data_IF_393885121108
#
_entry.id   IF_393885121108
#
_cell.length_a   1.000
_cell.length_b   1.000
_cell.length_c   1.000
_cell.angle_alpha   90.00
_cell.angle_beta   90.00
_cell.angle_gamma   90.00
#
_symmetry.space_group_name_H-M   'P 1'
#
loop_
_entity.id
_entity.type
_entity.pdbx_description
1 polymer ?
#
# COMPACT_ATOMS: atom_id res chain seq x y z
N UNK A 1 72.20 -7.88 -24.03
CA UNK A 1 72.87 -8.15 -22.58
C UNK A 1 71.39 -8.23 -21.93
N UNK A 2 70.45 -9.46 -21.44
CA UNK A 2 69.83 -10.41 -21.30
C UNK A 2 69.67 -9.70 -19.36
N UNK A 3 68.77 -9.12 -18.98
CA UNK A 3 68.25 -8.73 -17.26
C UNK A 3 66.82 -9.46 -17.37
N UNK A 4 66.70 -10.88 -16.92
CA UNK A 4 65.85 -11.56 -16.48
C UNK A 4 65.09 -11.15 -15.14
N UNK A 5 63.79 -10.70 -14.83
CA UNK A 5 63.18 -10.44 -13.74
C UNK A 5 62.45 -11.75 -13.50
N UNK A 6 62.71 -12.00 -12.91
CA UNK A 6 61.93 -13.62 -11.98
C UNK A 6 60.62 -13.17 -11.46
N UNK A 7 59.43 -13.51 -11.94
CA UNK A 7 58.20 -13.41 -11.25
C UNK A 7 58.34 -14.31 -9.79
N UNK A 8 58.05 -13.80 -8.38
CA UNK A 8 57.62 -14.54 -7.55
C UNK A 8 56.46 -14.87 -7.43
N UNK A 9 56.20 -16.33 -7.19
CA UNK A 9 54.61 -17.01 -7.50
C UNK A 9 54.35 -17.15 -5.72
N UNK A 10 53.41 -16.27 -5.49
CA UNK A 10 52.62 -16.08 -4.09
C UNK A 10 52.02 -17.57 -3.72
N UNK A 11 52.07 -18.12 -3.37
CA UNK A 11 51.36 -19.48 -3.02
C UNK A 11 49.64 -19.80 -2.22
N UNK A 12 49.01 -19.46 -3.02
CA UNK A 12 47.89 -19.98 -2.43
C UNK A 12 47.45 -21.10 -1.29
N UNK A 13 47.11 -20.51 -0.36
CA UNK A 13 46.90 -21.31 0.94
C UNK A 13 45.67 -21.45 0.78
N UNK A 14 45.44 -23.02 0.99
CA UNK A 14 44.23 -23.60 1.11
C UNK A 14 43.69 -23.68 2.62
N UNK A 15 42.39 -22.50 2.69
CA UNK A 15 41.69 -22.83 3.93
C UNK A 15 41.07 -23.94 4.09
N UNK A 16 41.27 -24.62 4.83
CA UNK A 16 40.27 -25.97 5.85
C UNK A 16 38.69 -25.39 5.62
N UNK A 17 38.01 -26.15 5.97
CA UNK A 17 36.42 -25.68 6.31
C UNK A 17 36.20 -25.99 7.56
N UNK A 18 35.30 -25.48 8.24
CA UNK A 18 35.33 -24.97 9.47
C UNK A 18 34.14 -26.02 10.01
N UNK A 19 33.87 -27.04 11.12
CA UNK A 19 33.49 -28.01 11.07
C UNK A 19 31.67 -27.68 11.55
N UNK A 20 30.57 -28.49 10.76
CA UNK A 20 29.38 -27.94 10.88
C UNK A 20 28.78 -28.50 12.50
N UNK A 21 28.11 -27.57 13.72
CA UNK A 21 27.61 -28.52 14.05
C UNK A 21 26.26 -29.02 13.81
N UNK A 22 26.29 -29.90 14.27
CA UNK A 22 24.95 -30.36 14.18
C UNK A 22 23.69 -30.16 14.97
N UNK A 23 22.28 -29.83 14.98
CA UNK A 23 21.62 -29.46 15.81
C UNK A 23 21.17 -30.89 16.34
N UNK A 24 20.38 -30.25 18.18
CA UNK A 24 20.36 -31.90 18.79
C UNK A 24 19.13 -32.68 18.57
N UNK A 25 18.91 -33.88 18.84
CA UNK A 25 17.54 -34.66 18.85
C UNK A 25 16.85 -33.83 19.95
N UNK A 26 15.64 -33.87 18.93
CA UNK A 26 14.86 -33.77 20.05
C UNK A 26 13.80 -34.94 20.56
N UNK A 27 13.52 -35.89 21.52
CA UNK A 27 13.00 -36.33 22.06
C UNK A 27 11.52 -35.94 22.28
N UNK A 28 10.02 -36.35 22.31
CA UNK A 28 9.12 -36.18 22.63
C UNK A 28 8.69 -36.49 24.18
N UNK A 29 7.87 -36.35 24.42
CA UNK A 29 6.65 -37.22 24.56
C UNK A 29 5.06 -36.74 24.42
N UNK A 30 4.26 -38.12 24.39
CA UNK A 30 3.17 -37.74 24.11
C UNK A 30 1.89 -36.85 24.67
N UNK A 31 1.39 -36.27 24.32
CA UNK A 31 -0.80 -36.45 24.76
C UNK A 31 -1.05 -34.91 25.20
N UNK A 32 -2.38 -34.69 25.44
CA UNK A 32 -3.29 -34.75 24.19
C UNK A 32 -4.11 -32.95 24.48
N UNK A 33 -4.70 -33.09 23.26
CA UNK A 33 -5.79 -32.22 22.92
C UNK A 33 -6.89 -31.88 23.51
N UNK A 34 -6.83 -30.35 23.73
CA UNK A 34 -7.79 -29.53 24.76
C UNK A 34 -8.46 -28.84 23.72
N UNK A 35 -9.84 -28.96 23.65
CA UNK A 35 -10.82 -28.68 22.84
C UNK A 35 -11.10 -26.93 23.09
N UNK A 36 -11.50 -26.49 22.16
CA UNK A 36 -11.74 -24.61 22.35
C UNK A 36 -13.11 -24.66 22.91
N UNK A 37 -13.69 -23.44 23.40
CA UNK A 37 -14.57 -23.23 24.67
C UNK A 37 -15.27 -22.27 23.02
N UNK A 38 -16.42 -22.63 22.75
CA UNK A 38 -17.66 -21.94 22.02
C UNK A 38 -18.00 -20.56 23.57
N UNK A 39 -17.93 -19.45 22.71
CA UNK A 39 -18.56 -18.62 23.88
C UNK A 39 -19.72 -18.45 22.71
N UNK A 40 -20.75 -18.90 23.24
CA UNK A 40 -22.93 -17.94 23.39
C UNK A 40 -22.70 -17.07 24.11
N UNK A 41 -22.89 -15.86 24.03
CA UNK A 41 -23.75 -15.29 24.44
C UNK A 41 -24.69 -14.97 24.47
N UNK A 42 -26.33 -15.50 24.96
CA UNK A 42 -26.97 -15.33 24.91
C UNK A 42 -27.56 -14.10 26.31
N UNK A 43 -28.37 -13.18 25.43
CA UNK A 43 -28.92 -11.75 26.02
C UNK A 43 -29.83 -12.25 27.08
N UNK A 44 -29.40 -11.80 28.52
CA UNK A 44 -30.39 -11.82 29.36
C UNK A 44 -31.20 -10.24 29.30
N UNK A 45 -32.67 -10.18 29.56
CA UNK A 45 -33.16 -9.31 29.49
C UNK A 45 -34.22 -9.02 31.14
N UNK A 46 -33.96 -7.89 31.58
CA UNK A 46 -35.08 -7.90 32.70
C UNK A 46 -35.79 -6.28 31.98
N UNK A 47 -36.95 -7.00 32.53
CA UNK A 47 -38.43 -6.42 32.43
C UNK A 47 -38.29 -5.52 33.79
N UNK A 48 -39.24 -4.54 33.78
CA UNK A 48 -40.17 -3.71 34.85
C UNK A 48 -40.64 -2.60 34.55
N UNK A 49 -41.77 -2.94 33.74
CA UNK A 49 -42.47 -1.29 33.01
C UNK A 49 -43.55 -0.48 34.25
N UNK A 50 -43.85 0.50 32.98
CA UNK A 50 -44.89 0.93 33.77
C UNK A 50 -45.51 1.93 32.02
N UNK A 51 -46.58 1.68 32.21
CA UNK A 51 -47.60 2.11 30.73
C UNK A 51 -47.73 3.83 30.03
N UNK A 52 -47.55 4.23 29.06
CA UNK A 52 -48.83 5.26 29.27
C UNK A 52 -48.85 5.11 27.59
N UNK A 53 -49.89 4.73 26.88
CA UNK A 53 -50.49 4.62 25.87
C UNK A 53 -50.68 6.41 25.18
N UNK A 54 -50.72 6.62 23.89
CA UNK A 54 -51.35 7.08 22.56
C UNK A 54 -50.24 7.52 22.32
N UNK A 55 -50.08 6.97 20.66
CA UNK A 55 -51.44 7.07 19.37
C UNK A 55 -50.27 7.09 18.08
N UNK A 56 -51.02 6.52 17.17
CA UNK A 56 -50.54 6.51 15.68
C UNK A 56 -49.40 7.30 14.79
N UNK A 57 -48.76 6.19 14.17
CA UNK A 57 -47.76 6.97 13.05
C UNK A 57 -46.75 6.05 12.83
N UNK A 58 -47.52 5.01 12.08
CA UNK A 58 -47.11 4.11 11.24
C UNK A 58 -45.59 4.73 10.16
N UNK A 59 -45.00 4.67 10.53
CA UNK A 59 -43.46 4.96 9.29
C UNK A 59 -43.24 3.04 8.88
N UNK A 60 -43.48 2.89 7.57
CA UNK A 60 -42.83 1.92 7.02
C UNK A 60 -40.83 2.32 6.80
N UNK A 61 -40.61 1.12 7.70
CA UNK A 61 -38.81 0.25 7.34
C UNK A 61 -38.82 1.45 5.77
N UNK A 62 -37.73 2.38 5.91
CA UNK A 62 -36.94 2.78 4.65
C UNK A 62 -35.73 1.84 4.21
N UNK A 63 -36.33 1.04 3.01
CA UNK A 63 -35.06 0.01 2.69
C UNK A 63 -33.76 0.79 2.53
N UNK A 64 -32.75 -0.16 2.95
CA UNK A 64 -31.32 0.41 2.93
C UNK A 64 -31.17 0.83 1.18
N UNK A 65 -30.33 2.30 1.57
CA UNK A 65 -30.18 2.90 -0.20
C UNK A 65 -29.38 2.11 -0.91
N UNK A 66 -29.43 2.86 -2.31
CA UNK A 66 -29.32 2.54 -3.57
C UNK A 66 -27.53 2.84 -3.35
N UNK A 67 -26.98 2.32 -2.40
CA UNK A 67 -24.70 2.66 -2.95
C UNK A 67 -24.23 1.33 -2.52
N UNK A 68 -25.64 -0.12 -2.68
CA UNK A 68 -24.73 -1.03 -2.75
C UNK A 68 -24.52 -1.91 -3.96
N UNK A 69 -24.08 -1.22 -4.82
CA UNK A 69 -23.74 -1.89 -6.25
C UNK A 69 -22.22 -2.16 -5.86
N UNK A 70 -21.28 -2.87 -5.89
CA UNK A 70 -20.26 -3.46 -5.74
C UNK A 70 -19.77 -2.71 -7.34
N UNK A 71 -18.68 -2.02 -6.95
CA UNK A 71 -17.70 -1.71 -8.33
C UNK A 71 -17.45 -2.93 -9.38
N UNK A 72 -17.69 -3.18 -10.21
CA UNK A 72 -17.08 -4.15 -11.13
C UNK A 72 -15.48 -4.54 -11.13
N UNK A 73 -15.57 -5.70 -10.22
CA UNK A 73 -14.28 -6.23 -10.18
C UNK A 73 -13.73 -6.66 -11.33
N UNK A 74 -12.57 -6.21 -11.71
CA UNK A 74 -12.26 -6.87 -13.23
C UNK A 74 -10.44 -7.60 -13.12
N UNK A 75 -10.33 -8.72 -13.43
CA UNK A 75 -9.13 -9.34 -13.48
C UNK A 75 -7.90 -8.38 -14.15
N UNK A 76 -7.36 -7.85 -14.17
CA UNK A 76 -6.18 -7.03 -14.43
C UNK A 76 -4.92 -8.28 -15.18
N UNK A 77 -4.95 -9.39 -14.51
CA UNK A 77 -4.26 -10.15 -14.54
C UNK A 77 -3.83 -11.22 -13.35
N UNK A 78 -2.87 -12.29 -13.31
CA UNK A 78 -2.45 -12.46 -12.16
C UNK A 78 -2.14 -12.01 -10.73
N UNK A 79 -2.70 -11.76 -9.69
CA UNK A 79 -1.82 -11.20 -8.82
C UNK A 79 -2.76 -9.63 -9.04
N UNK A 80 -3.01 -9.64 -9.88
CA UNK A 80 -3.92 -7.92 -9.77
C UNK A 80 -5.03 -7.87 -10.48
N UNK A 81 -5.97 -6.94 -9.36
CA UNK A 81 -7.35 -6.73 -9.70
C UNK A 81 -7.34 -5.07 -9.48
N UNK A 82 -8.50 -5.11 -10.40
CA UNK A 82 -8.99 -3.32 -10.48
C UNK A 82 -10.42 -3.23 -10.09
N UNK A 83 -10.93 -2.25 -9.12
CA UNK A 83 -11.94 -2.06 -9.14
C UNK A 83 -12.29 -0.59 -9.57
N UNK A 84 -13.15 -0.86 -10.68
CA UNK A 84 -13.51 0.72 -11.18
C UNK A 84 -14.57 1.41 -10.27
N UNK A 85 -14.10 2.61 -9.89
CA UNK A 85 -14.84 3.88 -9.46
C UNK A 85 -15.61 3.07 -7.68
N UNK A 86 -14.62 2.62 -7.31
CA UNK A 86 -14.47 2.20 -5.47
C UNK A 86 -14.93 3.33 -4.58
N UNK A 87 -14.47 4.53 -4.97
CA UNK A 87 -14.80 5.78 -4.07
C UNK A 87 -15.38 6.68 -5.02
N UNK A 88 -17.34 6.83 -4.65
CA UNK A 88 -17.81 7.41 -5.34
C UNK A 88 -17.07 8.65 -5.64
N UNK A 89 -18.49 9.93 -6.15
CA UNK A 89 -17.98 11.36 -5.99
C UNK A 89 -17.95 12.08 -4.82
N UNK A 90 -19.28 12.10 -4.20
CA UNK A 90 -18.64 12.30 -2.75
C UNK A 90 -17.74 11.51 -1.55
N UNK A 91 -17.72 10.22 -1.72
CA UNK A 91 -16.61 9.55 -1.02
C UNK A 91 -15.09 10.27 -1.40
N UNK A 92 -14.73 10.18 -2.78
CA UNK A 92 -13.53 11.16 -3.24
C UNK A 92 -13.53 12.32 -2.42
N UNK A 93 -14.19 13.32 -2.51
CA UNK A 93 -14.25 14.72 -2.45
C UNK A 93 -14.03 14.67 -0.68
N UNK A 94 -14.35 13.74 -0.11
CA UNK A 94 -14.25 13.36 1.55
C UNK A 94 -13.12 13.08 1.82
N UNK A 95 -12.74 11.87 0.82
CA UNK A 95 -11.07 11.47 0.67
C UNK A 95 -9.91 12.53 0.56
N UNK A 96 -10.33 13.62 -0.64
CA UNK A 96 -9.66 14.59 -0.71
C UNK A 96 -9.19 15.19 0.17
N UNK A 97 -10.20 16.49 1.18
CA UNK A 97 -9.88 17.12 2.62
C UNK A 97 -9.08 16.17 3.36
N UNK A 98 -9.65 14.66 3.68
CA UNK A 98 -8.89 13.88 4.80
C UNK A 98 -7.27 14.11 4.08
N UNK A 99 -6.98 14.19 2.76
CA UNK A 99 -5.62 13.96 2.25
C UNK A 99 -5.04 15.62 2.99
N UNK A 100 -5.65 16.30 2.53
CA UNK A 100 -5.61 17.87 2.70
C UNK A 100 -5.20 17.63 4.54
N UNK A 101 -6.22 17.48 5.38
CA UNK A 101 -5.95 17.39 6.38
C UNK A 101 -4.30 16.68 6.95
N UNK A 102 -4.41 15.48 6.05
CA UNK A 102 -3.05 15.05 6.52
C UNK A 102 -1.84 16.11 5.94
N UNK A 103 -1.88 16.14 4.54
CA UNK A 103 -0.76 17.50 4.05
C UNK A 103 -0.98 18.38 4.72
N UNK A 104 -1.84 19.31 5.70
CA UNK A 104 -1.57 20.45 6.50
C UNK A 104 -0.57 20.27 7.41
N UNK A 105 -0.30 18.87 8.34
CA UNK A 105 0.52 18.32 9.10
C UNK A 105 1.46 17.87 9.05
N UNK A 106 2.11 16.92 7.67
CA UNK A 106 3.04 16.97 6.83
C UNK A 106 2.72 17.02 5.81
N UNK A 107 3.58 18.20 5.48
CA UNK A 107 3.99 18.97 4.18
C UNK A 107 3.86 17.96 3.20
N UNK A 108 3.45 18.15 1.73
CA UNK A 108 4.36 17.62 0.48
C UNK A 108 5.76 18.28 0.48
N UNK A 109 6.37 17.05 -0.06
CA UNK A 109 8.14 17.52 -0.06
C UNK A 109 8.62 17.14 -1.73
N UNK A 110 9.72 17.40 -2.24
CA UNK A 110 10.01 16.90 -3.29
C UNK A 110 11.00 15.41 -2.99
N UNK A 111 10.93 14.49 -3.10
CA UNK A 111 12.20 13.29 -2.78
C UNK A 111 13.20 13.94 -3.66
N UNK A 112 14.51 13.34 -3.44
CA UNK A 112 15.81 13.45 -4.16
C UNK A 112 16.22 11.86 -4.30
N UNK A 113 16.95 11.80 -6.06
CA UNK A 113 17.25 10.65 -6.31
C UNK A 113 18.26 10.15 -5.32
N UNK A 114 18.82 8.71 -5.26
CA UNK A 114 19.58 8.30 -4.30
C UNK A 114 20.97 8.59 -5.40
N UNK A 115 22.58 8.96 -4.71
CA UNK A 115 23.59 9.22 -5.41
C UNK A 115 23.46 10.93 -5.90
N UNK A 116 22.55 10.82 -7.37
CA UNK A 116 22.52 12.15 -7.51
C UNK A 116 21.61 13.28 -7.18
N UNK A 117 21.01 13.38 -5.96
CA UNK A 117 20.44 14.02 -5.94
C UNK A 117 19.36 15.07 -6.27
N UNK A 118 19.33 14.35 -7.89
CA UNK A 118 18.31 15.19 -8.82
C UNK A 118 16.64 14.97 -8.06
N UNK A 119 15.60 16.60 -8.27
CA UNK A 119 14.74 15.83 -7.29
C UNK A 119 13.51 14.76 -8.48
N UNK A 120 12.86 14.15 -7.74
CA UNK A 120 11.47 13.72 -8.52
C UNK A 120 10.72 14.91 -8.64
N UNK A 121 10.25 14.39 -10.21
CA UNK A 121 8.81 14.86 -10.96
C UNK A 121 7.52 14.98 -10.46
N UNK A 122 7.60 13.98 -8.89
CA UNK A 122 6.87 13.69 -8.05
C UNK A 122 6.89 14.21 -6.52
N UNK A 123 5.75 14.81 -6.02
CA UNK A 123 5.56 15.01 -4.72
C UNK A 123 5.22 14.24 -3.73
N UNK A 124 5.84 14.20 -2.61
CA UNK A 124 5.32 12.79 -1.89
C UNK A 124 4.76 13.41 -0.39
N UNK A 125 3.89 12.72 0.45
CA UNK A 125 3.81 12.88 1.91
C UNK A 125 3.34 11.29 2.08
N UNK A 126 3.25 11.10 3.32
CA UNK A 126 2.37 10.06 3.67
C UNK A 126 2.09 9.89 5.16
N UNK A 127 1.13 8.96 5.39
CA UNK A 127 0.49 8.95 6.92
C UNK A 127 0.34 7.40 6.90
N UNK A 128 0.38 7.18 8.28
CA UNK A 128 0.54 5.97 9.18
C UNK A 128 1.67 5.57 10.25
N UNK A 129 2.20 4.64 10.73
CA UNK A 129 3.06 4.62 11.81
C UNK A 129 4.55 5.02 10.86
N UNK A 130 4.39 4.59 9.96
CA UNK A 130 5.42 4.84 8.53
C UNK A 130 5.11 5.16 7.51
N UNK A 131 6.22 6.38 7.10
CA UNK A 131 6.44 6.74 5.98
C UNK A 131 7.66 6.18 4.72
N UNK A 132 7.64 6.51 3.42
CA UNK A 132 8.31 6.14 2.65
C UNK A 132 9.02 7.54 2.69
N UNK A 133 10.62 7.37 2.48
CA UNK A 133 11.20 8.66 2.10
C UNK A 133 12.20 8.36 0.81
N UNK A 134 13.10 9.33 0.20
CA UNK A 134 14.21 9.24 -0.63
C UNK A 134 14.80 10.59 -0.68
N UNK A 135 16.15 10.24 -0.32
CA UNK A 135 16.86 11.47 -0.09
C UNK A 135 18.30 10.78 -0.66
N UNK A 136 19.41 11.59 -0.86
CA UNK A 136 20.72 11.37 -1.05
C UNK A 136 21.34 9.80 -0.50
N UNK A 137 21.03 9.48 0.67
CA UNK A 137 21.74 8.46 1.25
C UNK A 137 20.59 6.88 1.12
N UNK A 138 19.86 7.20 0.36
CA UNK A 138 18.71 6.04 -0.46
C UNK A 138 17.70 6.08 -0.15
N UNK A 139 16.42 4.90 -0.18
CA UNK A 139 15.15 4.60 -0.19
C UNK A 139 15.16 3.76 1.49
N UNK A 140 13.78 4.55 1.74
CA UNK A 140 13.32 3.71 3.35
C UNK A 140 11.93 4.40 3.82
N UNK A 141 11.96 3.32 5.06
CA UNK A 141 10.36 3.52 5.69
C UNK A 141 11.14 4.08 6.97
N UNK A 142 10.87 5.55 7.78
CA UNK A 142 10.55 5.94 8.89
C UNK A 142 9.45 6.25 9.42
N UNK A 143 9.89 6.92 10.70
CA UNK A 143 8.76 6.94 11.52
C UNK A 143 8.39 8.54 11.59
N UNK A 144 8.97 9.20 11.09
CA UNK A 144 8.66 11.05 10.97
C UNK A 144 8.64 11.36 9.80
N UNK A 145 8.49 12.65 9.33
CA UNK A 145 8.63 13.41 8.30
C UNK A 145 10.40 14.07 8.21
N UNK A 146 10.26 14.29 6.89
CA UNK A 146 12.22 14.57 6.68
C UNK A 146 12.32 15.95 7.71
N UNK A 147 11.06 16.87 7.64
CA UNK A 147 10.97 18.15 8.97
C UNK A 147 10.78 17.82 10.54
N UNK A 148 11.25 16.49 10.95
CA UNK A 148 10.81 15.54 12.25
C UNK A 148 9.75 15.33 12.73
N UNK A 149 8.19 15.53 12.20
CA UNK A 149 7.45 15.62 13.05
C UNK A 149 6.95 14.01 12.60
N UNK A 150 6.21 13.39 13.20
CA UNK A 150 5.65 11.95 13.26
C UNK A 150 4.08 12.05 12.13
N UNK A 151 4.30 11.24 10.63
CA UNK A 151 2.98 11.45 9.90
C UNK A 151 2.07 11.08 10.88
N UNK A 152 0.90 11.76 10.10
CA UNK A 152 -0.90 11.52 10.22
C UNK A 152 -1.14 10.33 10.37
N UNK A 153 -2.26 10.28 11.25
CA UNK A 153 -2.42 8.31 10.69
C UNK A 153 -3.60 8.38 9.27
N UNK A 154 -3.47 7.73 9.42
CA UNK A 154 -4.00 6.52 7.79
C UNK A 154 -5.34 7.21 8.12
N UNK A 155 -6.04 8.14 7.31
CA UNK A 155 -7.51 8.02 6.75
C UNK A 155 -8.60 6.51 7.01
N UNK A 156 -9.05 6.77 7.99
CA UNK A 156 -10.53 5.77 8.09
C UNK A 156 -11.06 5.05 6.98
N UNK A 157 -11.23 5.80 6.31
CA UNK A 157 -11.90 4.94 4.56
C UNK A 157 -10.54 4.63 3.83
N UNK A 158 -9.41 4.85 4.40
CA UNK A 158 -8.44 3.94 3.71
C UNK A 158 -8.12 2.76 4.13
N UNK A 159 -8.29 2.72 5.66
CA UNK A 159 -8.18 1.95 6.13
C UNK A 159 -9.80 1.13 6.07
N UNK A 160 -10.99 1.17 5.83
CA UNK A 160 -11.78 0.19 5.31
C UNK A 160 -11.91 0.00 4.24
N UNK A 161 -11.18 0.39 2.85
CA UNK A 161 -10.50 -0.03 1.58
C UNK A 161 -9.97 -0.95 1.58
N UNK A 162 -8.81 -1.15 3.07
CA UNK A 162 -7.78 -2.49 3.01
C UNK A 162 -8.68 -3.31 3.57
N UNK A 163 -9.27 -3.07 4.31
CA UNK A 163 -10.04 -4.36 4.95
C UNK A 163 -10.80 -4.95 4.01
N UNK A 164 -11.59 -4.35 3.23
CA UNK A 164 -12.21 -4.91 2.08
C UNK A 164 -11.70 -5.17 0.98
N UNK A 165 -10.67 -5.39 0.63
CA UNK A 165 -9.97 -5.08 -0.38
C UNK A 165 -8.37 -6.44 -0.31
N UNK A 166 -7.83 -5.80 0.43
CA UNK A 166 -6.36 -6.28 0.63
C UNK A 166 -6.42 -7.65 1.02
N UNK A 167 -7.08 -8.82 1.40
CA UNK A 167 -7.00 -10.08 1.73
C UNK A 167 -6.40 -10.12 2.71
N UNK A 168 -5.75 -9.34 3.93
CA UNK A 168 -4.99 -9.29 4.62
C UNK A 168 -5.20 -9.23 6.55
N UNK A 169 -4.80 -10.06 7.00
CA UNK A 169 -5.33 -9.87 8.74
C UNK A 169 -5.11 -9.06 9.47
N UNK A 170 -3.86 -8.06 8.95
CA UNK A 170 -3.50 -6.93 9.36
C UNK A 170 -3.29 -5.53 8.47
N UNK A 171 -3.62 -4.28 9.33
CA UNK A 171 -3.84 -3.10 8.94
C UNK A 171 -2.51 -2.76 7.72
N UNK A 172 -2.48 -2.14 7.18
CA UNK A 172 -1.01 -1.37 6.92
C UNK A 172 -0.54 -0.12 8.14
N UNK A 173 1.04 -0.03 7.37
CA UNK A 173 1.38 0.53 8.68
C UNK A 173 2.21 2.33 8.04
N UNK A 174 1.92 2.17 6.24
CA UNK A 174 2.32 2.92 5.64
C UNK A 174 1.36 3.37 4.50
N UNK A 175 1.18 4.49 4.32
CA UNK A 175 0.50 5.03 3.10
C UNK A 175 1.24 6.10 2.22
N UNK A 176 1.81 6.40 1.09
CA UNK A 176 2.36 6.77 0.76
C UNK A 176 1.57 7.93 -0.32
N UNK A 177 1.30 9.19 -0.36
CA UNK A 177 0.42 10.28 -0.71
C UNK A 177 1.55 10.42 -1.98
N UNK A 178 1.50 10.30 -3.17
CA UNK A 178 1.82 11.24 -4.21
C UNK A 178 1.00 11.84 -4.87
N UNK A 179 1.46 13.24 -5.08
CA UNK A 179 1.03 14.42 -5.90
C UNK A 179 1.70 14.30 -7.28
N UNK A 180 1.17 14.30 -8.23
CA UNK A 180 1.63 14.35 -9.71
C UNK A 180 1.21 15.65 -10.90
N UNK A 181 1.55 16.70 -10.67
CA UNK A 181 1.77 17.82 -11.17
C UNK A 181 1.80 18.06 -12.77
N UNK A 182 1.39 18.48 -13.59
CA UNK A 182 1.88 18.77 -14.75
C UNK A 182 3.09 18.24 -14.99
N UNK A 183 3.62 17.07 -16.56
CA UNK A 183 4.47 16.57 -16.53
C UNK A 183 5.09 15.71 -15.23
N UNK A 184 4.54 15.11 -14.58
CA UNK A 184 5.08 14.56 -13.52
C UNK A 184 5.21 13.16 -13.91
N UNK A 185 5.73 12.20 -13.70
CA UNK A 185 6.42 10.80 -13.87
C UNK A 185 6.96 9.98 -13.28
N UNK A 186 6.44 8.44 -13.18
CA UNK A 186 7.29 7.69 -12.26
C UNK A 186 7.23 6.13 -13.24
N UNK A 187 8.59 6.17 -13.60
CA UNK A 187 9.16 5.06 -14.35
C UNK A 187 9.42 4.02 -13.88
N UNK A 188 9.30 2.56 -15.00
CA UNK A 188 9.16 1.80 -14.02
C UNK A 188 10.28 1.20 -12.88
N UNK A 189 9.64 0.65 -11.77
CA UNK A 189 10.24 0.63 -10.60
C UNK A 189 9.35 -0.84 -9.92
N UNK A 190 10.11 -1.21 -8.84
CA UNK A 190 9.90 -2.32 -7.80
C UNK A 190 9.23 -1.68 -6.07
N UNK A 191 8.32 -1.87 -5.60
CA UNK A 191 8.04 -1.74 -3.96
C UNK A 191 8.54 -3.11 -3.32
N UNK A 192 10.04 -2.84 -3.30
CA UNK A 192 10.72 -3.55 -2.29
C UNK A 192 11.68 -3.71 -1.43
N UNK A 193 11.00 -2.40 -0.72
CA UNK A 193 11.93 -1.50 0.20
C UNK A 193 10.99 -2.05 1.84
N UNK A 194 9.99 -2.50 1.75
CA UNK A 194 9.44 -3.62 2.53
C UNK A 194 10.35 -4.83 3.05
N UNK A 195 9.89 -5.05 4.77
CA UNK A 195 10.34 -5.88 5.47
C UNK A 195 9.77 -7.22 4.65
N UNK A 196 8.41 -7.17 4.66
CA UNK A 196 7.82 -8.18 4.03
C UNK A 196 6.83 -7.85 2.37
N UNK A 197 6.89 -9.43 1.95
CA UNK A 197 6.06 -9.20 0.18
C UNK A 197 4.76 -10.32 0.55
N UNK A 198 4.25 -10.52 1.65
CA UNK A 198 3.39 -11.40 2.17
C UNK A 198 2.07 -10.58 1.87
N UNK A 199 1.64 -9.10 2.14
CA UNK A 199 0.89 -8.49 1.90
C UNK A 199 0.89 -7.93 0.76
N UNK A 200 -0.33 -7.68 0.17
CA UNK A 200 0.03 -6.85 -1.42
C UNK A 200 -0.29 -4.95 -1.00
N UNK A 201 0.05 -4.90 -2.48
CA UNK A 201 -0.27 -3.43 -2.27
C UNK A 201 -1.46 -2.69 -2.79
N UNK A 202 -2.13 -2.12 -2.06
CA UNK A 202 -3.33 -1.46 -2.48
C UNK A 202 -3.44 0.19 -2.91
N UNK A 203 -3.63 0.39 -4.09
CA UNK A 203 -3.26 1.70 -4.81
C UNK A 203 -4.86 2.84 -5.00
N UNK A 204 -5.39 3.44 -4.31
CA UNK A 204 -6.52 4.31 -4.56
C UNK A 204 -5.90 5.61 -5.69
N UNK A 205 -6.83 6.01 -6.74
CA UNK A 205 -6.70 6.99 -7.90
C UNK A 205 -7.66 7.80 -7.20
N UNK A 206 -6.74 9.61 -7.76
CA UNK A 206 -7.99 10.54 -7.04
C UNK A 206 -7.45 11.56 -8.21
N UNK A 207 -8.17 12.41 -8.55
CA UNK A 207 -8.31 13.21 -9.59
C UNK A 207 -7.60 12.79 -11.16
N UNK A 208 -6.99 13.47 -12.05
CA UNK A 208 -6.45 12.89 -13.25
C UNK A 208 -6.10 11.86 -13.54
N UNK A 209 -6.68 11.13 -14.75
CA UNK A 209 -6.20 9.85 -14.94
C UNK A 209 -5.28 9.89 -15.59
N UNK A 210 -4.69 8.31 -15.12
CA UNK A 210 -3.25 7.60 -15.91
C UNK A 210 -2.94 7.01 -16.37
N UNK A 211 -1.95 6.69 -17.28
CA UNK A 211 -2.28 5.21 -17.91
C UNK A 211 -0.88 4.87 -17.34
N UNK A 212 -1.49 3.35 -15.99
CA UNK A 212 -0.47 2.83 -15.84
C UNK A 212 -0.02 1.96 -16.61
N UNK A 213 1.68 1.18 -15.62
CA UNK A 213 2.18 0.49 -16.54
C UNK A 213 2.12 -0.83 -15.77
N UNK A 214 1.95 -2.25 -16.18
CA UNK A 214 2.35 -3.02 -15.12
C UNK A 214 2.93 -4.34 -16.04
N UNK A 215 4.31 -4.85 -15.28
CA UNK A 215 5.60 -6.38 -16.20
C UNK A 215 4.66 -7.35 -14.53
N UNK A 216 6.68 -7.78 -15.01
CA UNK A 216 6.54 -8.78 -14.22
C UNK A 216 7.29 -8.76 -13.03
N UNK A 217 7.96 -10.16 -12.29
CA UNK A 217 9.45 -9.56 -11.56
C UNK A 217 10.50 -9.37 -12.12
N UNK A 218 10.66 -9.21 -13.51
CA UNK A 218 12.32 -8.93 -14.04
C UNK A 218 11.68 -7.86 -15.07
N UNK A 219 12.66 -6.97 -15.05
CA UNK A 219 12.44 -5.13 -15.93
C UNK A 219 11.87 -5.81 -17.17
N UNK A 220 12.56 -6.84 -17.62
CA UNK A 220 12.79 -6.98 -19.52
C UNK A 220 11.06 -7.63 -19.73
N UNK A 221 10.30 -8.41 -18.33
CA UNK A 221 8.95 -9.03 -18.81
C UNK A 221 8.18 -8.14 -19.76
N UNK A 222 7.21 -8.61 -20.26
CA UNK A 222 6.28 -7.93 -20.76
C UNK A 222 4.89 -7.16 -20.35
N UNK A 223 5.07 -6.17 -20.65
CA UNK A 223 4.32 -5.26 -19.41
C UNK A 223 2.62 -4.86 -20.63
N UNK A 224 1.89 -4.74 -19.27
CA UNK A 224 0.52 -4.13 -20.06
C UNK A 224 0.57 -3.47 -19.26
N UNK A 225 -0.22 -2.17 -20.25
CA UNK A 225 -1.17 -0.97 -19.67
C UNK A 225 -2.61 -0.80 -20.01
N UNK A 226 -3.03 -0.17 -19.16
CA UNK A 226 -4.30 0.32 -18.55
C UNK A 226 -4.79 1.71 -18.02
N UNK A 227 -5.89 2.23 -18.02
CA UNK A 227 -6.39 3.26 -17.66
C UNK A 227 -6.68 3.28 -16.00
N UNK A 228 -6.50 4.15 -14.81
CA UNK A 228 -6.52 4.52 -13.99
C UNK A 228 -7.25 5.63 -13.49
N UNK A 229 -8.46 5.60 -13.67
CA UNK A 229 -9.82 6.64 -13.30
C UNK A 229 -9.73 7.50 -11.92
N UNK A 230 -9.92 8.86 -11.71
CA UNK A 230 -10.80 9.05 -10.31
C UNK A 230 -11.79 8.21 -9.62
N UNK A 231 -11.14 7.65 -7.86
CA UNK A 231 -12.25 6.43 -7.35
C UNK A 231 -12.08 5.36 -7.70
N UNK A 232 -11.14 5.31 -9.00
CA UNK A 232 -10.43 3.87 -8.63
C UNK A 232 -9.97 3.11 -7.90
N UNK A 233 -9.68 1.60 -7.66
CA UNK A 233 -8.83 1.23 -6.33
C UNK A 233 -8.16 -0.19 -6.99
N UNK A 234 -6.87 -0.21 -7.18
CA UNK A 234 -5.97 -1.27 -7.93
C UNK A 234 -5.70 -1.72 -6.52
N UNK A 235 -5.29 -2.99 -6.59
CA UNK A 235 -4.93 -4.42 -5.86
C UNK A 235 -3.88 -5.24 -6.69
N UNK A 236 -2.31 -5.45 -6.33
CA UNK A 236 -1.15 -5.89 -7.20
C UNK A 236 -0.46 -6.71 -5.69
N UNK A 237 -0.60 -7.86 -5.47
CA UNK A 237 0.31 -9.29 -4.51
C UNK A 237 0.35 -10.34 -5.42
N UNK A 238 1.03 -11.27 -4.44
CA UNK A 238 0.85 -12.33 -4.53
C UNK A 238 2.25 -12.29 -5.71
N UNK A 239 1.89 -13.23 -6.66
CA UNK A 239 2.87 -13.14 -7.73
C UNK A 239 3.04 -12.18 -8.78
N UNK A 240 2.58 -11.11 -8.72
CA UNK A 240 2.81 -9.22 -8.82
C UNK A 240 2.95 -8.67 -7.77
N UNK A 241 3.38 -9.40 -6.51
CA UNK A 241 3.78 -8.44 -5.29
C UNK A 241 5.16 -7.38 -5.71
N UNK A 242 5.69 -8.31 -6.26
CA UNK A 242 7.35 -7.60 -6.84
C UNK A 242 6.94 -6.98 -8.27
N UNK A 243 6.11 -6.80 -8.81
CA UNK A 243 6.02 -6.80 -10.55
C UNK A 243 6.52 -5.42 -10.79
N UNK A 244 7.63 -5.37 -11.76
CA UNK A 244 7.51 -3.67 -12.52
C UNK A 244 6.18 -3.13 -12.92
N UNK A 245 6.00 -1.93 -12.15
CA UNK A 245 5.32 -1.03 -12.46
C UNK A 245 5.82 0.68 -12.49
N UNK A 246 4.67 0.82 -12.91
CA UNK A 246 4.90 2.62 -13.29
C UNK A 246 3.60 3.49 -13.78
N UNK A 247 3.96 5.20 -13.75
CA UNK A 247 3.19 5.70 -14.06
C UNK A 247 3.70 6.04 -16.09
N UNK A 248 2.93 6.01 -16.74
CA UNK A 248 3.64 6.65 -17.56
C UNK A 248 3.42 7.79 -18.29
N UNK A 249 1.53 8.35 -18.12
CA UNK A 249 1.35 9.47 -18.55
C UNK A 249 0.21 9.84 -17.41
N UNK A 250 -0.22 11.22 -16.88
CA UNK A 250 -1.40 11.30 -16.57
C UNK A 250 -1.91 12.36 -17.17
N UNK A 251 -3.13 11.88 -17.56
CA UNK A 251 -4.25 12.99 -18.74
C UNK A 251 -4.99 13.80 -18.10
N UNK A 252 -4.03 14.95 -18.03
CA UNK A 252 -4.50 16.43 -17.54
C UNK A 252 -5.63 17.22 -17.90
N UNK A 253 -6.39 17.09 -16.76
CA UNK A 253 -7.97 17.43 -17.11
C UNK A 253 -8.60 17.08 -17.60
N UNK A 254 -8.54 15.54 -17.41
CA UNK A 254 -9.61 14.71 -16.96
C UNK A 254 -10.79 14.18 -16.19
N UNK A 255 -10.28 14.75 -14.99
CA UNK A 255 -10.86 14.99 -13.90
C UNK A 255 -11.23 16.06 -13.14
N UNK A 256 -13.18 16.65 -12.62
CA UNK A 256 -12.70 17.75 -11.81
C UNK A 256 -12.97 17.73 -10.85
N UNK A 257 -11.94 16.59 -9.86
CA UNK A 257 -12.26 16.45 -8.50
C UNK A 257 -11.53 17.82 -8.33
N UNK A 258 -10.47 17.80 -8.86
CA UNK A 258 -9.04 19.03 -8.07
C UNK A 258 -9.20 19.95 -8.82
N UNK A 259 -9.55 20.99 -8.03
CA UNK A 259 -9.88 22.08 -8.81
C UNK A 259 -8.99 22.97 -9.88
N UNK A 260 -7.53 22.75 -9.34
CA UNK A 260 -6.36 23.24 -9.79
C UNK A 260 -5.74 21.81 -10.91
N UNK A 261 -6.73 20.81 -11.41
CA UNK A 261 -5.81 19.56 -11.74
C UNK A 261 -5.43 18.76 -10.91
N UNK A 262 -4.30 17.83 -11.52
CA UNK A 262 -3.31 17.06 -11.14
C UNK A 262 -4.14 15.64 -10.67
N UNK A 263 -3.04 14.64 -10.64
CA UNK A 263 -3.52 13.37 -10.06
C UNK A 263 -2.83 13.44 -8.37
N UNK A 264 -3.62 12.37 -7.55
CA UNK A 264 -3.32 11.88 -6.15
C UNK A 264 -3.02 10.50 -6.32
N UNK A 265 -2.31 9.62 -6.08
CA UNK A 265 -2.30 8.27 -5.85
C UNK A 265 -2.26 7.96 -4.10
N UNK A 266 -2.54 7.43 -3.72
CA UNK A 266 -2.82 6.86 -2.19
C UNK A 266 -2.11 5.04 -1.81
N UNK A 267 -1.43 4.91 -1.37
CA UNK A 267 -0.52 3.33 -1.81
C UNK A 267 0.12 3.16 -0.53
N UNK A 268 -0.97 2.48 -0.27
CA UNK A 268 -1.38 1.43 1.15
C UNK A 268 -0.46 0.68 1.34
N UNK A 269 0.36 -0.14 2.08
CA UNK A 269 1.75 -1.07 2.15
C UNK A 269 1.76 -1.30 3.63
N UNK A 270 1.80 -2.77 4.04
CA UNK A 270 2.54 -3.59 5.11
C UNK A 270 3.77 -3.68 5.01
N UNK A 271 4.37 -2.99 5.98
CA UNK A 271 5.98 -2.79 5.60
C UNK A 271 6.78 -3.99 6.74
N UNK A 272 6.00 -3.92 7.80
CA UNK A 272 6.84 -4.99 8.62
C UNK A 272 5.97 -6.22 8.62
N UNK A 273 6.82 -7.03 8.91
CA UNK A 273 6.27 -8.70 9.26
C UNK A 273 5.12 -8.90 9.95
N UNK A 274 4.22 -9.77 9.52
CA UNK A 274 2.94 -10.62 10.22
C UNK A 274 2.95 -11.71 10.71
#
# INVERSE_FOLDING_TARGET
MSRRREGLRIGASRQAPAPRCAPPRRNGPDTPRLARPRICVCLAATDHGAALKRGFGSSSGRSPREHDRPSARSRAGAGVALWSEWFDRPAQVALVEAIRAVAAQAPFFTPLMPRTGKPFSVRMTNCGPLGWVSDRDGYRYQPAHPDGAPWPPIPAALLEAWRALADCPVEPDACLVNYYGAGAKMGLHQDRDEETFAAPILSIQLGDEAVFRIGGPDRRDKTRSFRLRSGDALIFGGPARLAFHGVDRVVAGSSTLLPKGGRINLTLRRVRPF
#
